data_IF_801829198355
#
_entry.id   IF_801829198355
#
_cell.length_a   1.000
_cell.length_b   1.000
_cell.length_c   1.000
_cell.angle_alpha   90.00
_cell.angle_beta   90.00
_cell.angle_gamma   90.00
#
_symmetry.space_group_name_H-M   'P 1'
#
loop_
_entity.id
_entity.type
_entity.pdbx_description
1 polymer ?
#
# COMPACT_ATOMS: atom_id res chain seq x y z
N UNK A 1 -1.23 0.02 -16.25
CA UNK A 1 -1.58 0.96 -14.86
C UNK A 1 -2.06 -0.15 -14.14
N UNK A 2 -2.18 0.07 -12.63
CA UNK A 2 -2.79 -1.24 -11.77
C UNK A 2 -3.46 0.20 -10.53
N UNK A 3 -4.31 -0.15 -10.53
CA UNK A 3 -5.10 0.71 -9.24
C UNK A 3 -3.81 0.25 -7.72
N UNK A 4 -3.86 1.65 -7.07
CA UNK A 4 -3.11 1.11 -5.54
C UNK A 4 -3.79 2.51 -4.86
N UNK A 5 -3.88 1.94 -3.67
CA UNK A 5 -4.60 2.47 -2.60
C UNK A 5 -3.06 3.42 -1.53
N UNK A 6 -3.52 4.74 -1.57
CA UNK A 6 -2.42 5.35 -0.76
C UNK A 6 -2.19 5.28 0.29
N UNK A 7 -1.45 5.07 1.41
CA UNK A 7 -0.83 5.44 2.81
C UNK A 7 -0.50 6.56 3.10
N UNK A 8 -0.84 6.75 3.91
CA UNK A 8 -0.94 8.71 4.34
C UNK A 8 -0.33 8.46 6.18
N UNK A 9 0.40 8.81 6.55
CA UNK A 9 1.17 8.54 8.25
C UNK A 9 0.45 7.16 8.72
N UNK A 10 0.88 5.99 7.97
CA UNK A 10 0.33 4.64 8.20
C UNK A 10 -1.16 4.30 7.97
N UNK A 11 -2.06 5.02 7.85
CA UNK A 11 -2.97 4.68 7.58
C UNK A 11 -3.48 4.97 5.51
N UNK A 12 -4.13 3.85 5.55
CA UNK A 12 -4.88 3.36 4.42
C UNK A 12 -5.54 4.58 3.48
N UNK A 13 -5.72 5.40 2.78
CA UNK A 13 -7.05 5.73 2.23
C UNK A 13 -7.47 5.38 1.59
N UNK A 14 -8.71 5.92 1.01
CA UNK A 14 -9.77 5.72 -0.22
C UNK A 14 -8.91 6.34 -1.52
N UNK A 15 -8.34 7.28 -1.32
CA UNK A 15 -7.50 7.56 -2.72
C UNK A 15 -7.04 6.41 -3.16
N UNK A 16 -7.50 6.27 -4.42
CA UNK A 16 -7.24 5.07 -5.69
C UNK A 16 -6.26 5.66 -6.82
N UNK A 17 -4.71 5.52 -6.71
CA UNK A 17 -3.93 6.15 -7.70
C UNK A 17 -3.75 5.18 -8.63
N UNK A 18 -3.16 5.34 -9.68
CA UNK A 18 -3.24 4.65 -10.70
C UNK A 18 -1.61 4.48 -11.17
N UNK A 19 -0.67 3.42 -10.79
CA UNK A 19 0.54 3.64 -11.19
C UNK A 19 1.27 2.74 -12.42
N UNK A 20 1.76 3.03 -13.44
CA UNK A 20 2.92 2.21 -14.55
C UNK A 20 3.85 1.29 -13.33
N UNK A 21 4.35 0.37 -13.87
CA UNK A 21 4.83 -0.56 -13.68
C UNK A 21 6.47 -0.17 -13.16
N UNK A 22 7.47 1.14 -13.81
CA UNK A 22 7.71 1.90 -13.68
C UNK A 22 7.83 2.62 -12.42
N UNK A 23 6.72 3.30 -12.31
CA UNK A 23 5.90 3.96 -11.22
C UNK A 23 6.06 3.24 -10.01
N UNK A 24 5.55 1.74 -10.17
CA UNK A 24 5.24 1.03 -8.79
C UNK A 24 6.72 0.91 -8.33
N UNK A 25 7.52 0.43 -8.95
CA UNK A 25 8.87 -0.13 -9.01
C UNK A 25 9.47 0.97 -7.60
N UNK A 26 9.41 2.46 -8.02
CA UNK A 26 10.34 3.24 -7.13
C UNK A 26 8.95 3.61 -5.91
N UNK A 27 8.30 2.68 -5.49
CA UNK A 27 7.28 2.69 -4.15
C UNK A 27 7.43 0.93 -3.23
N UNK A 28 7.20 0.91 -2.13
CA UNK A 28 7.04 -0.27 -1.17
C UNK A 28 5.56 -0.68 -1.02
N UNK A 29 5.14 -1.29 -1.82
CA UNK A 29 3.82 -2.04 -2.15
C UNK A 29 3.42 -2.84 -1.06
N UNK A 30 2.49 -2.66 -0.06
CA UNK A 30 1.94 -3.64 0.84
C UNK A 30 1.22 -4.49 0.52
N UNK A 31 1.18 -5.87 1.23
CA UNK A 31 -0.19 -6.96 0.40
C UNK A 31 -1.08 -6.76 0.79
N UNK A 32 -2.15 -6.58 -0.41
CA UNK A 32 -3.23 -6.89 0.06
C UNK A 32 -4.19 -7.45 0.93
N UNK A 33 -3.31 -8.36 1.46
CA UNK A 33 -4.28 -9.54 2.15
C UNK A 33 -3.58 -8.67 3.92
N UNK A 34 -2.85 -7.64 4.22
CA UNK A 34 -2.10 -7.04 5.35
C UNK A 34 -3.67 -6.98 5.91
N UNK A 35 -3.48 -6.88 7.51
CA UNK A 35 -4.61 -6.61 8.18
C UNK A 35 -4.55 -5.25 8.79
N UNK A 36 -5.67 -4.80 8.84
CA UNK A 36 -6.10 -3.36 8.95
C UNK A 36 -6.93 -3.45 10.19
N UNK A 37 -7.01 -2.54 11.19
CA UNK A 37 -8.15 -1.79 11.81
C UNK A 37 -9.40 -0.96 11.78
N UNK A 38 -10.06 -0.74 12.20
CA UNK A 38 -10.98 -0.12 11.94
C UNK A 38 -10.84 1.31 11.65
N UNK A 39 -10.02 1.97 11.47
CA UNK A 39 -9.10 3.15 11.48
C UNK A 39 -8.71 3.16 10.00
N UNK A 40 -8.20 1.73 9.44
CA UNK A 40 -7.36 1.69 8.26
C UNK A 40 -6.10 1.46 8.67
N UNK A 41 -5.64 1.39 9.73
CA UNK A 41 -3.60 1.74 9.83
C UNK A 41 -3.86 0.05 9.98
N UNK A 42 -2.68 -0.75 10.04
CA UNK A 42 -2.19 -1.49 9.77
C UNK A 42 -2.17 -2.51 11.15
N UNK A 43 -2.88 -3.14 11.53
CA UNK A 43 -2.80 -3.92 12.83
C UNK A 43 -1.39 -4.47 13.38
N UNK A 44 -0.24 -4.77 12.01
CA UNK A 44 0.52 -5.09 12.85
C UNK A 44 1.74 -4.44 12.31
N UNK A 45 2.83 -4.47 13.27
CA UNK A 45 4.28 -3.46 13.52
C UNK A 45 5.23 -3.61 12.18
N UNK A 46 5.11 -4.42 12.06
CA UNK A 46 6.24 -4.85 10.21
C UNK A 46 4.85 -5.74 9.77
N UNK A 47 5.18 -4.85 8.21
CA UNK A 47 4.02 -5.55 6.83
C UNK A 47 5.07 -6.02 5.87
N UNK A 48 4.91 -7.39 5.92
CA UNK A 48 5.34 -7.22 3.95
C UNK A 48 5.55 -6.25 2.83
N UNK A 49 6.46 -5.62 2.31
CA UNK A 49 6.24 -5.15 1.46
C UNK A 49 6.93 -5.97 0.19
N UNK A 50 6.65 -5.89 -1.10
CA UNK A 50 7.45 -5.77 -2.14
C UNK A 50 8.14 -4.47 -2.96
N UNK A 51 8.99 -4.64 -3.38
CA UNK A 51 9.98 -3.31 -4.04
C UNK A 51 10.58 -4.01 -5.31
N UNK A 52 10.18 -3.04 -5.97
CA UNK A 52 10.83 -3.58 -7.41
C UNK A 52 10.36 -4.75 -8.21
N UNK A 53 9.58 -5.98 -7.97
CA UNK A 53 9.60 -6.53 -8.30
C UNK A 53 9.48 -8.32 -7.36
#
# INVERSE_FOLDING_TARGET
>A
ESPYRKIIDGKVTTEVIYLSAMEESKHYVAQANSSLDSEGRFTEEFVVCRHAG
#
